data_IF_684936245530
#
_entry.id   IF_684936245530
#
_cell.length_a   1.000
_cell.length_b   1.000
_cell.length_c   1.000
_cell.angle_alpha   90.00
_cell.angle_beta   90.00
_cell.angle_gamma   90.00
#
_symmetry.space_group_name_H-M   'P 1'
#
loop_
_entity.id
_entity.type
_entity.pdbx_description
1 polymer ?
#
# COMPACT_ATOMS: atom_id res chain seq x y z
N UNK A 1 -33.73 -41.83 12.14
CA UNK A 1 -34.28 -41.60 10.42
C UNK A 1 -33.49 -40.41 11.03
N UNK A 2 -32.14 -40.10 10.77
CA UNK A 2 -31.12 -39.59 10.70
C UNK A 2 -31.19 -38.62 9.14
N UNK A 3 -32.01 -37.12 9.37
CA UNK A 3 -31.38 -36.41 8.53
C UNK A 3 -30.38 -35.77 7.75
N UNK A 4 -30.41 -36.27 6.24
CA UNK A 4 -29.41 -36.16 5.14
C UNK A 4 -29.60 -34.36 4.95
N UNK A 5 -28.64 -34.42 5.91
CA UNK A 5 -28.06 -33.00 5.36
C UNK A 5 -27.11 -33.32 4.00
N UNK A 6 -27.82 -32.52 2.80
CA UNK A 6 -27.05 -32.47 1.44
C UNK A 6 -25.71 -32.37 1.21
N UNK A 7 -25.13 -32.94 0.61
CA UNK A 7 -23.85 -32.85 -0.25
C UNK A 7 -24.07 -32.29 -0.99
N UNK A 8 -23.25 -30.99 -0.92
CA UNK A 8 -23.17 -29.69 -1.90
C UNK A 8 -22.65 -28.07 -1.28
N UNK A 9 -22.70 -28.09 0.43
CA UNK A 9 -22.81 -27.20 0.74
C UNK A 9 -21.46 -27.03 2.02
N UNK A 10 -20.92 -25.97 1.63
CA UNK A 10 -19.33 -25.79 2.46
C UNK A 10 -19.82 -25.09 3.83
N UNK A 11 -19.76 -25.52 4.78
CA UNK A 11 -20.27 -24.56 6.17
C UNK A 11 -19.34 -23.61 6.13
N UNK A 12 -19.95 -22.64 7.12
CA UNK A 12 -18.86 -21.57 6.93
C UNK A 12 -17.87 -21.74 7.91
N UNK A 13 -17.64 -22.66 8.77
CA UNK A 13 -16.43 -23.64 9.40
C UNK A 13 -15.54 -24.42 8.65
N UNK A 14 -16.09 -24.91 7.72
CA UNK A 14 -15.15 -25.35 6.45
C UNK A 14 -14.67 -24.33 5.78
N UNK A 15 -15.03 -23.16 5.37
CA UNK A 15 -15.10 -22.43 4.59
C UNK A 15 -13.48 -21.49 5.41
N UNK A 16 -13.49 -20.80 6.82
CA UNK A 16 -12.81 -20.32 7.32
C UNK A 16 -11.28 -21.23 7.23
N UNK A 17 -12.05 -22.90 7.09
CA UNK A 17 -10.46 -23.50 7.65
C UNK A 17 -9.28 -23.95 6.35
N UNK A 18 -10.48 -23.74 4.97
CA UNK A 18 -9.75 -23.66 4.24
C UNK A 18 -8.95 -22.06 3.23
N UNK A 19 -9.68 -21.23 4.23
CA UNK A 19 -8.83 -20.09 4.04
C UNK A 19 -7.73 -19.89 4.64
N UNK A 20 -7.92 -20.44 5.98
CA UNK A 20 -6.36 -20.34 6.59
C UNK A 20 -5.09 -21.37 6.16
N UNK A 21 -6.09 -22.37 5.65
CA UNK A 21 -4.71 -23.81 5.41
C UNK A 21 -3.91 -22.49 4.05
N UNK A 22 -5.21 -22.09 3.33
CA UNK A 22 -4.30 -21.16 2.07
C UNK A 22 -3.24 -20.19 2.29
N UNK A 23 -3.82 -19.61 3.29
CA UNK A 23 -2.61 -18.36 3.69
C UNK A 23 -1.55 -19.18 4.80
N UNK A 24 -1.67 -20.14 5.34
CA UNK A 24 -0.32 -21.01 5.93
C UNK A 24 0.31 -21.32 4.71
N UNK A 25 0.32 -21.59 3.83
CA UNK A 25 0.63 -22.76 2.84
C UNK A 25 1.65 -21.91 1.93
N UNK A 26 1.04 -20.65 1.33
CA UNK A 26 1.23 -19.33 1.28
C UNK A 26 0.73 -19.20 -0.41
N UNK A 27 -0.83 -19.65 -0.34
CA UNK A 27 -1.38 -19.95 -1.66
C UNK A 27 -1.86 -18.26 -1.75
N UNK A 28 -2.61 -18.12 -0.42
CA UNK A 28 -3.67 -17.06 -0.42
C UNK A 28 -2.41 -16.01 0.32
N UNK A 29 -2.49 -14.88 -0.68
CA UNK A 29 -1.53 -13.88 -0.36
C UNK A 29 -1.75 -12.76 1.25
N UNK A 30 -0.88 -12.49 1.60
CA UNK A 30 -0.94 -11.52 3.00
C UNK A 30 -1.98 -10.76 2.47
N UNK A 31 -3.48 -10.22 3.54
CA UNK A 31 -4.31 -9.31 2.93
C UNK A 31 -3.29 -7.89 3.45
N UNK A 32 -2.36 -8.50 4.83
CA UNK A 32 -1.93 -6.93 5.19
C UNK A 32 -1.29 -5.89 4.50
N UNK A 33 -1.09 -4.93 4.96
CA UNK A 33 -0.41 -4.17 4.37
C UNK A 33 1.50 -4.29 4.64
N UNK A 34 2.18 -3.69 3.79
CA UNK A 34 3.71 -3.89 3.46
C UNK A 34 4.27 -2.99 4.81
N UNK A 35 4.92 -3.92 5.64
CA UNK A 35 5.32 -3.42 6.56
C UNK A 35 5.95 -2.25 6.79
N UNK A 36 7.03 -1.87 5.92
CA UNK A 36 7.98 -0.91 5.33
C UNK A 36 7.45 0.20 4.82
N UNK A 37 5.97 0.12 4.13
CA UNK A 37 5.49 0.77 3.85
C UNK A 37 4.48 2.01 4.99
N UNK A 38 4.08 0.97 6.23
CA UNK A 38 3.44 1.31 6.50
C UNK A 38 4.02 2.07 8.24
N UNK A 39 5.15 2.03 8.14
CA UNK A 39 6.15 2.60 9.14
C UNK A 39 6.78 3.46 8.90
N UNK A 40 6.52 3.97 7.34
CA UNK A 40 6.77 5.51 6.79
C UNK A 40 5.50 6.26 7.09
N UNK A 41 4.58 5.81 6.76
CA UNK A 41 3.13 6.20 7.12
C UNK A 41 2.88 6.37 8.88
N UNK A 42 3.63 5.47 9.54
CA UNK A 42 3.40 5.94 11.01
C UNK A 42 4.27 7.14 12.04
N UNK A 43 3.47 7.51 12.80
CA UNK A 43 4.07 8.67 13.97
C UNK A 43 5.58 8.30 13.84
N UNK A 44 6.21 7.35 13.87
CA UNK A 44 7.69 6.70 14.04
C UNK A 44 8.42 7.27 12.47
N UNK A 45 7.89 7.72 11.96
CA UNK A 45 8.44 8.09 10.43
C UNK A 45 10.09 8.29 10.63
N UNK A 46 10.12 9.15 11.11
CA UNK A 46 11.71 9.89 11.28
C UNK A 46 12.42 8.77 11.79
N UNK A 47 11.84 8.12 12.95
CA UNK A 47 13.17 7.16 13.22
C UNK A 47 13.12 6.17 11.99
N UNK A 48 12.41 5.54 11.43
CA UNK A 48 12.62 4.53 10.16
C UNK A 48 13.65 4.80 9.50
N UNK A 49 13.23 6.44 8.93
CA UNK A 49 13.52 7.05 7.84
C UNK A 49 15.10 7.28 8.25
N UNK A 50 15.64 7.57 9.87
CA UNK A 50 17.23 7.94 10.32
C UNK A 50 17.43 6.39 9.75
N UNK A 51 17.38 5.14 10.22
CA UNK A 51 17.94 3.91 10.70
C UNK A 51 17.99 3.72 8.75
N UNK A 52 17.18 4.25 7.80
CA UNK A 52 17.55 3.12 6.75
C UNK A 52 18.70 4.11 5.49
N UNK A 53 18.65 5.47 6.30
CA UNK A 53 19.69 6.42 5.35
C UNK A 53 20.99 6.05 6.51
N UNK A 54 20.56 5.39 7.60
CA UNK A 54 22.28 5.05 8.51
C UNK A 54 22.46 3.35 7.66
N UNK A 55 22.05 3.04 7.58
CA UNK A 55 21.95 1.49 6.89
C UNK A 55 22.43 1.56 5.17
N UNK A 56 21.67 2.55 4.49
CA UNK A 56 22.47 2.75 3.20
C UNK A 56 23.92 2.68 3.46
N UNK A 57 24.21 4.22 4.05
CA UNK A 57 25.28 4.78 4.27
C UNK A 57 26.10 3.93 4.87
N UNK A 58 25.90 2.75 5.38
CA UNK A 58 26.74 1.89 5.95
C UNK A 58 26.80 0.60 4.83
N UNK A 59 26.27 0.48 4.09
CA UNK A 59 26.33 -0.75 2.60
C UNK A 59 27.13 0.09 1.43
N UNK A 60 27.28 0.82 1.68
CA UNK A 60 28.15 1.65 0.26
C UNK A 60 30.22 1.73 0.58
N UNK A 61 30.66 1.46 -0.17
CA UNK A 61 32.40 2.10 -0.07
C UNK A 61 32.63 3.44 -0.06
N UNK A 62 33.68 3.77 0.83
CA UNK A 62 33.72 5.09 0.82
C UNK A 62 33.67 5.73 -0.86
N UNK A 63 33.76 5.44 -1.95
CA UNK A 63 33.80 5.92 -3.15
C UNK A 63 32.37 5.99 -3.68
N UNK A 64 31.64 4.98 -3.39
CA UNK A 64 29.91 5.28 -3.16
C UNK A 64 29.41 6.26 -2.79
N UNK A 65 30.09 6.41 -1.04
CA UNK A 65 29.20 6.94 -0.28
C UNK A 65 29.37 8.42 -0.82
N UNK A 66 30.85 9.03 -1.39
CA UNK A 66 31.32 10.21 -2.23
C UNK A 66 30.40 10.53 -3.17
N UNK A 67 29.36 9.88 -3.73
CA UNK A 67 28.92 9.34 -5.33
C UNK A 67 27.39 9.94 -4.92
N UNK A 68 26.92 9.26 -3.73
CA UNK A 68 25.77 9.07 -3.30
C UNK A 68 25.49 10.29 -2.22
N UNK A 69 26.29 10.85 -1.82
CA UNK A 69 26.38 12.42 -0.89
C UNK A 69 26.11 13.54 -2.16
N UNK A 70 27.36 13.25 -3.17
CA UNK A 70 27.35 14.19 -4.18
C UNK A 70 25.49 14.65 -4.68
N UNK A 71 25.05 12.93 -5.07
CA UNK A 71 23.95 13.37 -5.76
C UNK A 71 22.70 13.87 -4.85
N UNK A 72 22.58 13.32 -3.42
CA UNK A 72 22.19 14.03 -2.27
C UNK A 72 21.99 15.38 -2.40
N UNK A 73 23.04 15.93 -2.41
CA UNK A 73 23.28 17.87 -2.67
C UNK A 73 22.82 17.94 -3.89
N UNK A 74 23.09 17.22 -4.79
CA UNK A 74 22.60 17.86 -6.44
C UNK A 74 20.80 18.05 -6.00
N UNK A 75 20.49 17.37 -5.76
CA UNK A 75 18.45 16.66 -5.51
C UNK A 75 17.93 18.23 -4.53
N UNK A 76 18.47 17.53 -3.21
CA UNK A 76 17.85 18.47 -2.26
C UNK A 76 18.74 19.75 -1.50
N UNK A 77 19.96 20.16 -2.36
CA UNK A 77 19.95 21.34 -1.95
C UNK A 77 21.41 21.25 -1.03
N UNK A 78 22.25 22.34 -0.90
CA UNK A 78 23.78 22.09 -0.34
C UNK A 78 23.40 22.32 1.42
N UNK A 79 22.16 22.81 1.66
CA UNK A 79 21.94 23.00 3.02
C UNK A 79 21.81 21.65 4.02
N UNK A 80 21.44 20.27 3.32
CA UNK A 80 20.99 19.17 4.10
C UNK A 80 19.88 19.31 4.42
N UNK A 81 19.09 20.08 4.30
CA UNK A 81 17.97 20.24 5.14
C UNK A 81 16.82 19.99 4.21
N UNK A 82 15.55 19.00 4.37
CA UNK A 82 14.88 18.72 4.05
C UNK A 82 13.43 19.58 5.06
N UNK A 83 12.52 20.30 4.84
CA UNK A 83 11.35 20.88 5.43
C UNK A 83 10.15 19.71 6.12
N UNK A 84 9.92 19.64 6.79
CA UNK A 84 9.35 18.68 7.74
C UNK A 84 9.39 17.32 6.90
N UNK A 85 10.64 16.92 6.37
CA UNK A 85 11.59 15.45 5.62
C UNK A 85 10.80 14.44 6.43
N UNK A 86 10.97 14.50 7.86
CA UNK A 86 10.87 13.26 8.53
C UNK A 86 9.60 12.68 9.21
N UNK A 87 7.95 13.16 8.33
CA UNK A 87 6.95 12.58 8.68
C UNK A 87 6.48 12.02 6.92
N UNK A 88 5.81 11.30 7.00
CA UNK A 88 4.59 10.42 6.76
C UNK A 88 5.25 9.99 4.96
N UNK A 89 4.33 11.18 4.08
CA UNK A 89 4.55 10.91 2.50
C UNK A 89 5.90 11.58 2.21
N UNK A 90 6.65 13.11 3.00
CA UNK A 90 8.23 12.86 2.75
C UNK A 90 8.94 12.08 3.22
N UNK A 91 9.01 11.65 4.41
CA UNK A 91 10.24 10.22 4.51
C UNK A 91 9.70 9.77 3.97
N UNK A 92 8.85 8.71 3.48
CA UNK A 92 8.55 8.27 2.27
C UNK A 92 9.45 8.18 0.90
N UNK A 93 9.10 9.28 0.68
CA UNK A 93 9.98 9.69 -0.35
C UNK A 93 10.82 9.91 -0.48
N UNK A 94 12.21 10.45 0.55
CA UNK A 94 13.41 10.82 0.90
C UNK A 94 14.04 9.20 0.91
N UNK A 95 13.04 8.25 2.42
CA UNK A 95 13.41 6.62 1.48
C UNK A 95 13.52 6.15 -0.08
N UNK A 96 12.92 6.43 -0.82
CA UNK A 96 12.63 5.81 -2.66
C UNK A 96 14.09 6.88 -2.67
N UNK A 97 14.03 7.93 -2.52
CA UNK A 97 15.36 8.89 -3.03
C UNK A 97 16.53 8.25 -2.54
N UNK A 98 16.82 7.70 -1.50
CA UNK A 98 17.73 6.97 -1.06
C UNK A 98 18.34 5.45 -1.01
N UNK A 99 17.30 4.59 -1.78
CA UNK A 99 17.42 3.19 -2.39
C UNK A 99 17.55 4.12 -4.22
N UNK A 100 16.91 4.47 -4.90
CA UNK A 100 17.68 5.32 -6.13
C UNK A 100 19.30 5.65 -6.39
N UNK A 101 19.04 6.60 -5.52
CA UNK A 101 21.20 7.21 -5.14
C UNK A 101 21.98 6.08 -4.50
N UNK A 102 21.56 4.89 -3.86
CA UNK A 102 22.13 4.21 -3.85
C UNK A 102 23.04 2.92 -4.92
N UNK A 103 21.40 2.96 -5.21
CA UNK A 103 21.42 1.72 -6.59
C UNK A 103 22.66 2.37 -7.65
N UNK A 104 21.90 3.47 -8.18
CA UNK A 104 22.92 4.48 -9.19
C UNK A 104 24.68 4.19 -8.49
N UNK A 105 25.19 4.70 -7.00
CA UNK A 105 26.07 4.35 -6.88
C UNK A 105 26.85 3.17 -7.02
N UNK A 106 26.01 1.84 -6.67
CA UNK A 106 26.19 1.03 -7.08
C UNK A 106 26.79 0.63 -8.43
N UNK A 107 26.35 1.74 -9.14
CA UNK A 107 26.44 1.13 -11.03
C UNK A 107 25.01 0.22 -11.22
N UNK A 108 23.59 0.08 -10.57
CA UNK A 108 22.64 -0.81 -10.48
C UNK A 108 21.62 0.02 -11.48
N UNK A 109 21.16 -0.75 -12.38
CA UNK A 109 19.64 -0.13 -12.81
C UNK A 109 18.63 -0.49 -12.19
N UNK A 110 17.45 0.76 -12.21
CA UNK A 110 16.16 0.27 -11.39
C UNK A 110 16.65 0.62 -9.79
N UNK A 111 15.10 0.93 -9.37
CA UNK A 111 15.33 1.00 -7.88
C UNK A 111 14.59 0.03 -7.22
N UNK A 112 15.28 -0.70 -5.97
CA UNK A 112 15.09 -1.92 -5.82
C UNK A 112 13.65 -1.43 -4.36
N UNK A 113 13.36 -0.57 -4.31
CA UNK A 113 12.62 -0.43 -3.44
C UNK A 113 11.60 -0.37 -3.30
N UNK A 114 10.77 -0.95 -2.29
CA UNK A 114 9.59 -1.74 -2.12
C UNK A 114 8.54 -0.92 -2.70
N UNK A 115 7.86 0.14 -2.96
CA UNK A 115 6.89 0.78 -3.51
C UNK A 115 6.88 0.39 -5.01
N UNK A 116 7.90 -0.09 -5.94
CA UNK A 116 8.05 -0.95 -6.98
C UNK A 116 7.20 -2.05 -6.69
N UNK A 117 7.38 -2.68 -5.77
CA UNK A 117 6.64 -4.02 -5.34
C UNK A 117 5.02 -4.01 -4.43
N UNK A 118 5.10 -2.75 -4.55
CA UNK A 118 3.73 -2.50 -4.29
C UNK A 118 3.10 -2.23 -5.12
N UNK A 119 3.13 -1.77 -6.27
CA UNK A 119 2.43 -0.99 -7.23
C UNK A 119 2.57 -1.94 -8.42
N UNK A 120 3.22 -2.85 -8.71
CA UNK A 120 3.58 -3.74 -9.64
C UNK A 120 4.56 -3.14 -10.43
N UNK A 121 5.46 -2.64 -10.53
CA UNK A 121 6.51 -2.54 -11.88
C UNK A 121 7.62 -3.71 -12.26
N UNK A 122 7.05 -4.80 -11.21
CA UNK A 122 8.39 -6.08 -11.94
C UNK A 122 8.54 -6.86 -13.02
N UNK A 123 7.14 -6.36 -13.66
CA UNK A 123 6.40 -7.62 -14.99
C UNK A 123 6.30 -6.46 -16.20
N UNK A 124 7.71 -5.93 -16.51
CA UNK A 124 7.57 -5.18 -17.75
C UNK A 124 6.24 -4.10 -18.28
N UNK A 125 6.87 -2.92 -17.48
CA UNK A 125 6.39 -1.39 -17.85
C UNK A 125 4.62 -1.30 -17.50
N UNK A 126 4.30 -1.96 -16.78
CA UNK A 126 2.37 -1.78 -16.41
C UNK A 126 2.53 -1.41 -14.85
N UNK A 127 3.15 -0.46 -14.37
CA UNK A 127 2.94 0.25 -13.31
C UNK A 127 0.97 0.58 -13.29
N UNK A 128 -0.08 0.13 -12.02
CA UNK A 128 -0.94 0.44 -11.90
C UNK A 128 -0.76 2.27 -11.87
N UNK A 129 -2.04 2.36 -12.21
CA UNK A 129 -2.47 4.29 -12.86
C UNK A 129 -2.71 4.59 -11.13
N UNK A 130 -2.35 4.04 -10.13
CA UNK A 130 -2.14 4.47 -8.83
C UNK A 130 -0.68 4.65 -8.35
N UNK A 131 -0.34 3.66 -8.90
CA UNK A 131 1.39 3.41 -8.80
C UNK A 131 1.71 4.59 -9.23
N UNK A 132 1.49 4.96 -10.11
CA UNK A 132 2.13 5.49 -11.54
C UNK A 132 2.19 7.52 -10.53
N UNK A 133 0.81 7.40 -10.30
CA UNK A 133 0.51 8.94 -9.63
C UNK A 133 1.32 9.14 -8.18
N UNK A 134 1.35 8.11 -7.21
CA UNK A 134 2.35 8.09 -6.33
C UNK A 134 3.73 8.25 -6.68
N UNK A 135 4.33 7.32 -7.71
CA UNK A 135 5.69 6.99 -8.02
C UNK A 135 5.94 8.80 -8.35
N UNK A 136 5.33 8.99 -9.40
CA UNK A 136 5.34 10.50 -9.62
C UNK A 136 5.24 11.70 -8.85
N UNK A 137 4.67 11.50 -8.14
CA UNK A 137 4.43 12.36 -6.51
C UNK A 137 5.57 12.24 -5.89
N UNK A 138 5.99 11.11 -5.38
CA UNK A 138 7.10 11.31 -4.48
C UNK A 138 8.57 11.54 -4.83
N UNK A 139 8.61 11.60 -6.39
CA UNK A 139 9.67 11.92 -7.11
C UNK A 139 9.65 13.92 -7.19
N UNK A 140 8.51 14.01 -7.17
CA UNK A 140 8.43 16.00 -7.63
C UNK A 140 8.74 16.12 -5.85
N UNK A 141 7.51 15.42 -4.68
CA UNK A 141 7.82 16.02 -3.50
C UNK A 141 9.11 16.63 -2.51
N UNK A 142 10.12 16.31 -3.55
CA UNK A 142 11.46 16.19 -3.13
C UNK A 142 11.87 17.56 -3.34
N UNK A 143 11.57 17.63 -4.40
CA UNK A 143 12.22 18.57 -5.27
C UNK A 143 11.55 20.20 -4.90
N UNK A 144 10.30 20.08 -4.54
CA UNK A 144 9.74 21.31 -3.67
C UNK A 144 9.25 21.10 -2.40
N UNK A 145 10.42 20.06 -1.60
CA UNK A 145 9.92 20.27 0.02
C UNK A 145 10.29 21.49 0.74
N UNK A 146 11.04 21.97 0.26
CA UNK A 146 11.45 23.89 0.45
C UNK A 146 10.75 24.62 0.49
N UNK A 147 9.77 24.44 -0.53
CA UNK A 147 8.93 25.56 -1.24
C UNK A 147 7.50 25.45 -0.42
N UNK A 148 7.08 25.59 0.75
CA UNK A 148 5.43 25.16 1.45
C UNK A 148 4.59 25.60 0.72
N UNK A 149 4.29 26.38 -0.44
CA UNK A 149 3.45 27.06 -1.26
C UNK A 149 3.57 26.19 -2.15
N UNK A 150 4.33 25.83 -3.09
CA UNK A 150 4.26 24.78 -3.62
C UNK A 150 3.94 23.49 -3.23
N UNK A 151 4.34 23.26 -2.14
CA UNK A 151 4.08 21.83 -1.75
C UNK A 151 2.97 22.01 -1.59
N UNK A 152 2.12 22.86 -0.94
CA UNK A 152 0.88 22.68 -0.70
C UNK A 152 0.10 22.49 -1.75
N UNK A 153 0.07 23.50 -3.17
CA UNK A 153 -0.59 23.44 -4.22
C UNK A 153 -0.39 22.12 -4.93
N UNK A 154 0.75 21.74 -4.86
CA UNK A 154 1.31 19.89 -6.27
C UNK A 154 0.97 19.07 -5.03
N UNK A 155 0.99 19.31 -3.80
CA UNK A 155 -0.05 17.82 -3.01
C UNK A 155 -1.28 17.63 -3.00
N UNK A 156 -2.15 19.04 -3.26
CA UNK A 156 -3.63 18.84 -3.25
C UNK A 156 -3.68 18.50 -5.13
N UNK A 157 -2.99 19.16 -5.95
CA UNK A 157 -2.91 18.78 -7.11
C UNK A 157 -3.12 16.77 -7.76
N UNK A 158 -2.07 16.57 -6.98
CA UNK A 158 -1.62 14.95 -6.98
C UNK A 158 -2.81 14.36 -6.02
N UNK A 159 -3.12 14.52 -4.95
CA UNK A 159 -4.02 13.95 -3.91
C UNK A 159 -5.59 14.11 -4.67
N UNK A 160 -5.79 14.59 -5.43
CA UNK A 160 -7.06 14.73 -6.19
C UNK A 160 -7.18 13.87 -7.54
N UNK A 161 -5.96 13.91 -8.45
CA UNK A 161 -5.58 12.58 -9.08
C UNK A 161 -5.34 11.35 -8.83
N UNK A 162 -4.97 11.25 -7.63
CA UNK A 162 -4.54 9.89 -7.00
C UNK A 162 -5.78 9.50 -6.65
N UNK A 163 -6.94 10.30 -5.90
CA UNK A 163 -8.65 9.94 -6.04
C UNK A 163 -8.89 9.82 -6.86
N UNK A 164 -8.97 10.39 -7.99
CA UNK A 164 -9.71 9.97 -9.27
C UNK A 164 -9.05 8.86 -9.89
N UNK A 165 -7.82 7.92 -9.82
CA UNK A 165 -7.52 7.05 -10.07
C UNK A 165 -7.37 5.81 -8.93
N UNK A 166 -7.90 6.07 -7.58
CA UNK A 166 -8.35 5.11 -6.77
C UNK A 166 -9.48 4.51 -7.04
N UNK A 167 -10.74 5.76 -7.26
CA UNK A 167 -12.15 5.22 -7.48
C UNK A 167 -12.32 4.35 -8.78
N UNK A 168 -11.99 5.01 -10.23
CA UNK A 168 -11.41 4.41 -11.44
C UNK A 168 -11.35 2.94 -10.77
N UNK A 169 -9.81 2.62 -10.16
CA UNK A 169 -9.09 1.26 -9.83
C UNK A 169 -10.24 0.70 -9.15
N UNK A 170 -11.14 1.25 -8.19
CA UNK A 170 -12.10 0.60 -7.16
C UNK A 170 -12.45 -0.16 -8.13
N UNK A 171 -13.59 0.52 -8.50
CA UNK A 171 -14.76 0.21 -9.59
C UNK A 171 -14.37 -0.80 -10.86
N UNK A 172 -12.98 -0.45 -11.16
CA UNK A 172 -12.82 -1.91 -12.12
C UNK A 172 -12.45 -2.93 -11.40
N UNK A 173 -12.05 -2.84 -9.80
CA UNK A 173 -11.45 -4.64 -9.48
C UNK A 173 -12.61 -4.86 -9.10
N UNK A 174 -14.17 -4.07 -8.77
CA UNK A 174 -15.15 -4.50 -8.10
C UNK A 174 -15.89 -5.52 -8.95
N UNK A 175 -15.84 -4.46 -10.29
CA UNK A 175 -16.54 -5.00 -11.52
C UNK A 175 -15.84 -6.18 -12.01
N UNK A 176 -14.68 -6.54 -11.89
CA UNK A 176 -13.80 -7.28 -12.23
C UNK A 176 -14.26 -8.83 -12.40
N UNK A 177 -14.79 -9.29 -13.03
CA UNK A 177 -15.00 -10.81 -13.17
C UNK A 177 -13.71 -11.78 -12.55
N UNK A 178 -12.72 -11.22 -12.83
CA UNK A 178 -10.96 -11.38 -12.29
C UNK A 178 -10.00 -10.96 -11.65
N UNK A 179 -10.95 -10.51 -10.76
CA UNK A 179 -10.05 -9.40 -9.43
C UNK A 179 -8.74 -10.18 -8.93
N UNK A 180 -7.66 -9.57 -9.26
CA UNK A 180 -6.12 -10.70 -8.46
C UNK A 180 -6.47 -10.08 -6.91
N UNK A 181 -5.82 -10.57 -6.32
CA UNK A 181 -5.55 -10.14 -4.90
C UNK A 181 -4.67 -8.90 -5.13
N UNK A 182 -3.95 -9.10 -5.67
CA UNK A 182 -2.82 -7.45 -6.06
C UNK A 182 -3.70 -6.31 -6.63
N UNK A 183 -4.68 -6.18 -7.12
CA UNK A 183 -5.89 -5.38 -7.44
C UNK A 183 -6.13 -4.64 -6.05
N UNK A 184 -6.80 -5.49 -5.02
CA UNK A 184 -7.24 -5.07 -3.84
C UNK A 184 -6.04 -4.30 -2.91
N UNK A 185 -4.82 -5.31 -3.00
CA UNK A 185 -3.41 -4.65 -2.38
C UNK A 185 -3.39 -3.52 -3.21
N UNK A 186 -3.10 -3.06 -4.30
CA UNK A 186 -2.91 -1.74 -4.79
C UNK A 186 -4.23 -0.54 -4.27
N UNK A 187 -5.87 -0.93 -4.15
CA UNK A 187 -5.99 -0.04 -3.69
C UNK A 187 -6.16 0.35 -2.21
N UNK A 188 -5.66 -0.77 -1.22
CA UNK A 188 -5.80 -0.29 0.07
C UNK A 188 -4.04 0.27 0.42
N UNK A 189 -2.64 0.09 -0.34
CA UNK A 189 -1.81 0.79 0.28
C UNK A 189 -2.06 1.99 -0.61
N UNK A 190 -2.77 2.62 -1.79
CA UNK A 190 -3.29 3.80 -2.38
C UNK A 190 -3.99 4.70 -1.55
N UNK A 191 -5.24 4.12 -0.57
CA UNK A 191 -5.86 4.57 -0.12
C UNK A 191 -5.19 5.32 1.02
N UNK A 192 -4.51 4.54 1.52
CA UNK A 192 -3.46 4.92 3.32
C UNK A 192 -2.35 6.15 2.50
N UNK A 193 -1.85 5.88 1.16
CA UNK A 193 -1.15 6.80 0.70
C UNK A 193 -1.86 8.50 0.50
N UNK A 194 -3.03 8.36 0.28
CA UNK A 194 -3.85 9.28 0.26
C UNK A 194 -4.88 10.16 0.99
N UNK A 195 -4.94 9.48 2.39
CA UNK A 195 -4.85 9.69 3.30
C UNK A 195 -3.74 10.98 4.32
N UNK A 196 -2.58 10.05 3.90
CA UNK A 196 -1.43 10.77 4.52
C UNK A 196 -0.83 12.08 3.36
N UNK A 197 -1.08 12.01 2.46
CA UNK A 197 -0.79 13.25 1.31
C UNK A 197 -2.24 14.48 2.07
N UNK A 198 -3.20 14.14 2.40
CA UNK A 198 -4.37 15.02 2.68
C UNK A 198 -4.14 15.50 4.20
N UNK A 199 -3.23 14.71 5.17
CA UNK A 199 -2.59 14.84 6.46
C UNK A 199 -1.35 16.27 6.20
N UNK A 200 -0.40 15.83 4.81
CA UNK A 200 0.57 16.60 4.70
C UNK A 200 0.32 17.50 4.25
N UNK A 201 -1.16 18.00 3.51
CA UNK A 201 -1.50 19.17 3.03
C UNK A 201 -2.51 20.43 4.32
N UNK A 202 -2.81 19.69 4.97
CA UNK A 202 -3.16 20.84 6.89
C UNK A 202 -1.84 20.86 7.51
N UNK A 203 -0.44 20.07 6.83
CA UNK A 203 0.41 20.68 7.88
C UNK A 203 1.00 21.67 6.80
N UNK A 204 0.54 21.97 5.68
CA UNK A 204 1.04 22.76 4.66
C UNK A 204 0.21 24.02 4.97
N UNK A 205 -0.85 23.80 5.65
CA UNK A 205 -1.67 24.88 6.09
C UNK A 205 -2.73 25.03 5.32
N UNK A 206 -3.23 23.81 5.03
CA UNK A 206 -4.56 23.49 4.06
C UNK A 206 -5.72 23.36 5.57
N UNK A 207 -6.79 24.14 4.89
CA UNK A 207 -7.99 24.13 5.92
C UNK A 207 -9.10 22.82 5.56
N UNK A 208 -8.75 21.87 5.61
CA UNK A 208 -9.46 20.68 6.02
C UNK A 208 -9.26 20.23 7.34
N UNK A 209 -10.92 19.80 7.35
CA UNK A 209 -11.50 19.32 8.40
C UNK A 209 -11.43 17.98 8.82
N UNK A 210 -10.95 17.69 9.69
CA UNK A 210 -10.88 16.26 10.35
C UNK A 210 -11.79 14.87 9.65
N UNK A 211 -13.46 15.59 9.58
CA UNK A 211 -14.44 14.82 9.02
C UNK A 211 -13.90 15.07 7.36
N UNK A 212 -13.24 15.76 6.62
CA UNK A 212 -13.11 15.91 5.39
C UNK A 212 -12.00 15.08 5.25
N UNK A 213 -10.69 15.00 6.00
CA UNK A 213 -9.42 13.76 6.13
C UNK A 213 -10.17 12.31 6.01
N UNK A 214 -11.65 12.36 6.27
CA UNK A 214 -12.66 10.69 6.88
C UNK A 214 -12.75 10.93 5.22
N UNK A 215 -12.81 11.19 4.61
CA UNK A 215 -13.41 11.12 3.28
C UNK A 215 -14.97 10.37 2.31
N UNK A 216 -15.86 10.73 3.13
CA UNK A 216 -17.20 10.70 2.89
C UNK A 216 -17.53 9.42 1.18
N UNK A 217 -16.68 9.78 0.70
CA UNK A 217 -16.95 9.21 -0.72
C UNK A 217 -16.45 7.54 -1.00
N UNK A 218 -15.63 7.56 -0.41
CA UNK A 218 -15.09 6.28 0.31
C UNK A 218 -16.19 5.12 1.19
N UNK A 219 -17.13 6.15 1.87
CA UNK A 219 -17.98 4.95 2.97
C UNK A 219 -18.94 5.02 1.92
N UNK A 220 -19.23 5.49 0.95
CA UNK A 220 -20.40 5.06 0.00
C UNK A 220 -19.86 4.17 -1.21
N UNK A 221 -18.80 4.39 -1.43
CA UNK A 221 -18.19 3.35 -2.39
C UNK A 221 -18.36 1.93 -1.71
N UNK A 222 -17.78 1.69 -0.50
CA UNK A 222 -17.82 0.88 0.75
C UNK A 222 -19.57 0.22 0.71
N UNK A 223 -20.19 1.01 0.93
CA UNK A 223 -21.74 0.77 1.06
C UNK A 223 -22.45 -0.14 -0.37
N UNK A 224 -22.19 0.89 -1.28
CA UNK A 224 -22.64 0.14 -2.57
C UNK A 224 -22.05 -1.20 -2.44
N UNK A 225 -20.60 -1.45 -2.30
CA UNK A 225 -20.23 -2.85 -2.19
C UNK A 225 -20.66 -3.88 -1.44
N UNK A 226 -20.64 -3.52 -0.26
CA UNK A 226 -21.12 -4.31 0.95
C UNK A 226 -22.66 -4.58 0.34
N UNK A 227 -23.32 -4.20 -0.18
CA UNK A 227 -24.83 -4.20 -0.63
C UNK A 227 -25.13 -4.96 -1.85
N UNK A 228 -24.04 -5.18 -2.55
CA UNK A 228 -24.26 -5.47 -4.10
C UNK A 228 -23.29 -7.21 -4.35
N UNK A 229 -22.44 -7.86 -3.09
CA UNK A 229 -22.77 -8.53 -2.83
C UNK A 229 -22.13 -9.90 -4.38
N UNK A 230 -21.83 -9.49 -5.71
CA UNK A 230 -21.40 -10.37 -6.45
C UNK A 230 -20.35 -10.44 -7.10
N UNK A 231 -19.55 -11.07 -6.55
CA UNK A 231 -17.64 -10.90 -7.35
C UNK A 231 -17.72 -12.19 -8.16
N UNK A 232 -17.07 -12.39 -9.64
CA UNK A 232 -16.98 -13.02 -10.16
C UNK A 232 -16.14 -13.84 -10.42
N UNK A 233 -14.87 -14.62 -10.94
CA UNK A 233 -14.13 -15.09 -10.87
C UNK A 233 -13.28 -16.72 -11.27
N UNK A 234 -12.43 -16.51 -12.25
CA UNK A 234 -11.85 -17.29 -12.89
C UNK A 234 -10.28 -18.02 -12.45
N UNK A 235 -9.87 -16.53 -12.31
CA UNK A 235 -8.30 -16.84 -11.48
C UNK A 235 -8.10 -17.39 -10.37
N UNK A 236 -8.94 -17.91 -9.77
CA UNK A 236 -9.18 -19.05 -8.51
C UNK A 236 -8.69 -20.47 -8.79
N UNK A 237 -9.37 -20.51 -9.91
CA UNK A 237 -9.15 -21.96 -10.72
C UNK A 237 -8.21 -22.37 -10.46
N UNK A 238 -7.41 -21.87 -10.68
CA UNK A 238 -5.67 -22.17 -10.27
C UNK A 238 -5.24 -22.32 -8.08
N UNK A 239 -6.09 -21.66 -7.81
CA UNK A 239 -5.24 -21.80 -6.30
C UNK A 239 -6.13 -22.95 -5.86
N UNK A 240 -7.55 -23.50 -6.60
CA UNK A 240 -7.93 -24.81 -5.84
C UNK A 240 -7.04 -25.75 -6.25
N UNK A 241 -6.67 -26.22 -7.62
CA UNK A 241 -5.41 -27.01 -7.98
C UNK A 241 -4.27 -27.12 -6.92
N UNK A 242 -3.96 -25.85 -6.75
CA UNK A 242 -2.39 -25.41 -6.04
C UNK A 242 -2.74 -26.22 -4.63
N UNK A 243 -3.79 -25.59 -3.94
CA UNK A 243 -4.42 -26.46 -2.87
C UNK A 243 -4.35 -28.09 -2.86
N UNK A 244 -5.34 -28.13 -3.91
CA UNK A 244 -4.93 -29.54 -3.75
C UNK A 244 -3.28 -30.75 -3.55
N UNK A 245 -2.79 -29.88 -4.49
CA UNK A 245 -1.69 -30.51 -4.71
C UNK A 245 -0.23 -30.27 -3.66
N UNK A 246 -0.90 -29.42 -2.74
CA UNK A 246 0.37 -29.00 -1.77
C UNK A 246 -0.40 -30.06 -0.26
N UNK A 247 -1.73 -30.15 -0.31
CA UNK A 247 -2.06 -30.34 0.57
C UNK A 247 -3.08 -31.78 0.47
N UNK A 248 -2.66 -33.37 -0.16
CA UNK A 248 -3.56 -34.04 -0.96
C UNK A 248 -4.68 -34.84 0.84
N UNK A 249 -3.57 -34.75 1.87
CA UNK A 249 -4.44 -35.30 2.63
C UNK A 249 -5.75 -34.38 3.33
N UNK A 250 -5.53 -33.01 3.17
CA UNK A 250 -7.00 -32.27 3.17
C UNK A 250 -7.97 -32.17 2.27
N UNK A 251 -7.54 -32.70 0.92
CA UNK A 251 -8.10 -32.84 -0.28
C UNK A 251 -9.76 -33.02 -0.11
N UNK A 252 -9.99 -34.18 0.82
CA UNK A 252 -11.64 -34.10 1.31
C UNK A 252 -12.14 -32.79 1.84
N UNK A 253 -11.36 -31.86 2.35
CA UNK A 253 -11.72 -30.61 2.94
C UNK A 253 -11.97 -29.61 1.40
N UNK A 254 -11.10 -30.04 0.36
CA UNK A 254 -11.24 -28.95 -0.73
C UNK A 254 -12.71 -29.65 -1.85
N UNK A 255 -12.45 -31.06 -2.00
CA UNK A 255 -13.71 -31.57 -2.69
C UNK A 255 -15.46 -31.19 -2.03
N UNK A 256 -15.19 -30.86 -0.74
CA UNK A 256 -16.70 -30.52 -0.32
C UNK A 256 -17.30 -29.51 -0.39
N UNK A 257 -16.46 -28.22 -0.84
CA UNK A 257 -16.81 -26.97 -0.95
C UNK A 257 -17.18 -26.64 -2.31
N UNK A 258 -18.39 -27.02 -3.13
CA UNK A 258 -18.35 -26.29 -4.48
C UNK A 258 -18.47 -24.91 -4.14
N UNK A 259 -17.65 -24.06 -5.56
CA UNK A 259 -17.67 -22.73 -5.35
C UNK A 259 -16.62 -22.39 -4.39
N UNK A 260 -15.61 -23.06 -4.05
CA UNK A 260 -14.44 -22.81 -3.30
C UNK A 260 -14.03 -21.07 -3.54
N UNK A 261 -13.69 -21.26 -4.81
CA UNK A 261 -12.45 -19.97 -5.46
C UNK A 261 -13.40 -18.64 -4.57
N UNK A 262 -14.61 -18.45 -5.00
CA UNK A 262 -15.94 -17.36 -4.48
C UNK A 262 -15.19 -16.79 -3.06
N UNK A 263 -15.80 -18.12 -2.76
CA UNK A 263 -15.79 -18.01 -1.05
C UNK A 263 -14.07 -17.46 -0.88
N UNK A 264 -13.28 -18.22 -0.85
CA UNK A 264 -11.61 -17.89 -0.52
C UNK A 264 -11.53 -16.10 -0.85
N UNK A 265 -12.19 -15.86 -1.95
CA UNK A 265 -11.67 -14.10 -1.71
C UNK A 265 -12.51 -13.01 -1.14
N UNK A 266 -13.94 -13.57 -1.20
CA UNK A 266 -14.63 -13.16 -0.18
C UNK A 266 -14.16 -13.20 1.30
N UNK A 267 -13.49 -13.78 1.70
CA UNK A 267 -12.59 -13.97 2.87
C UNK A 267 -11.54 -13.03 2.38
N UNK A 268 -10.83 -12.68 1.97
CA UNK A 268 -9.35 -11.81 1.74
C UNK A 268 -10.19 -10.47 1.62
N UNK A 269 -11.09 -10.60 0.52
CA UNK A 269 -11.33 -9.07 0.36
C UNK A 269 -11.83 -8.55 1.83
N UNK A 270 -12.63 -9.45 2.83
CA UNK A 270 -12.83 -8.96 3.76
C UNK A 270 -12.12 -8.78 5.00
N UNK A 271 -10.80 -9.41 5.04
CA UNK A 271 -9.85 -9.29 5.87
C UNK A 271 -9.02 -8.65 5.33
N UNK A 272 -8.57 -7.75 3.74
CA UNK A 272 -8.54 -6.64 3.07
C UNK A 272 -9.06 -5.33 4.10
N UNK A 273 -10.11 -5.16 3.85
CA UNK A 273 -11.05 -4.63 3.67
C UNK A 273 -10.97 -4.08 5.77
N UNK A 274 -11.31 -5.13 6.66
CA UNK A 274 -10.86 -4.99 7.87
C UNK A 274 -8.77 -4.68 8.15
N UNK A 275 -8.34 -4.88 7.68
CA UNK A 275 -6.88 -4.05 7.87
C UNK A 275 -6.51 -2.82 7.32
N UNK A 276 -7.46 -2.15 6.08
CA UNK A 276 -7.62 -1.06 6.04
C UNK A 276 -8.68 -0.10 6.84
N UNK A 277 -9.12 -0.66 7.57
CA UNK A 277 -10.57 0.15 7.96
C UNK A 277 -9.58 0.36 9.90
N UNK A 278 -8.65 -0.69 9.94
CA UNK A 278 -8.02 -0.90 11.46
C UNK A 278 -6.81 0.28 11.11
N UNK A 279 -6.15 0.19 9.99
CA UNK A 279 -5.63 1.32 9.90
C UNK A 279 -5.95 2.85 9.62
N UNK A 280 -6.84 2.74 9.25
CA UNK A 280 -7.56 4.10 8.94
C UNK A 280 -8.09 4.82 10.47
N UNK A 281 -8.53 3.78 11.50
CA UNK A 281 -8.80 3.65 12.88
C UNK A 281 -7.52 4.47 13.43
N UNK A 282 -6.47 3.98 13.77
CA UNK A 282 -4.94 4.00 14.00
C UNK A 282 -4.51 5.43 13.34
N UNK A 283 -4.62 5.41 12.20
CA UNK A 283 -4.46 6.77 11.17
C UNK A 283 -5.44 8.21 12.10
N UNK A 284 -6.75 7.78 12.17
CA UNK A 284 -7.43 9.05 13.20
C UNK A 284 -6.73 9.09 14.27
N UNK A 285 -6.72 8.01 15.06
CA UNK A 285 -6.12 8.36 16.81
C UNK A 285 -5.12 9.10 16.26
N UNK A 286 -4.16 8.90 15.36
CA UNK A 286 -2.87 9.34 15.76
C UNK A 286 -2.59 10.54 14.53
N UNK A 287 -3.68 11.10 14.01
CA UNK A 287 -3.71 12.49 13.14
C UNK A 287 -3.13 13.75 13.49
N UNK A 288 -3.34 13.69 15.10
CA UNK A 288 -3.33 15.10 15.89
C UNK A 288 -1.37 14.77 16.16
N UNK A 289 -0.91 13.44 16.25
CA UNK A 289 0.60 13.98 16.26
C UNK A 289 1.05 14.06 15.17
N UNK A 290 0.21 13.91 14.05
CA UNK A 290 1.49 13.91 12.84
C UNK A 290 1.19 15.55 12.72
N UNK A 291 0.13 15.85 13.07
CA UNK A 291 0.48 17.76 12.65
C UNK A 291 0.49 18.49 13.59
N UNK A 292 1.45 17.38 14.86
CA UNK A 292 2.08 18.27 15.93
C UNK A 292 3.80 18.32 15.28
N UNK A 293 3.91 17.10 14.57
CA UNK A 293 5.15 17.02 14.26
C UNK A 293 5.73 18.11 13.03
N UNK A 294 6.73 18.99 13.24
CA UNK A 294 7.63 19.63 12.28
C UNK A 294 9.25 19.09 12.45
N UNK A 295 9.36 18.21 12.44
CA UNK A 295 10.67 17.06 12.06
C UNK A 295 11.37 17.61 10.65
N UNK A 296 12.19 18.35 11.06
CA UNK A 296 13.12 18.36 10.02
C UNK A 296 14.36 17.20 9.40
N UNK A 297 14.33 17.02 8.41
CA UNK A 297 15.57 15.32 8.07
C UNK A 297 16.48 16.64 7.77
N UNK A 298 17.66 16.05 8.04
CA UNK A 298 18.64 16.59 8.06
C UNK A 298 20.27 15.27 7.45
N UNK A 299 20.64 15.01 6.25
CA UNK A 299 21.27 14.03 5.53
C UNK A 299 23.12 14.61 6.07
#
# INVERSE_FOLDING_TARGET
MENMVGIGQCTDFLQKQVYSLGRDVGVIPDPQMDRSFTSYLSPNSSTHLSSDYMDVHRSLSPEQLGMFNHSLRATLGESGKVTQGGVGVVALALSFLFDVLAQQAKNQTGSTHFIHRIFRERDGNNSSEVGTVIIDYLKLVLLIANDPQRMKEETERYEQRLNHSLVGHFERTVKAQNSSWTDWKIFTHGLAFHQHMMIHQVRMGADISLEQLIEKDWENCMDKFAKKGQLNLDEMTNIVERLRSISPEKHQLLTRCKDIGPILMSHFVYDVIIEGMTFFLAFQRHAPLFLSQNVHFFY
#
